data_IF_217767696941
#
_entry.id   IF_217767696941
#
_cell.length_a   1.000
_cell.length_b   1.000
_cell.length_c   1.000
_cell.angle_alpha   90.00
_cell.angle_beta   90.00
_cell.angle_gamma   90.00
#
_symmetry.space_group_name_H-M   'P 1'
#
loop_
_entity.id
_entity.type
_entity.pdbx_description
1 polymer ?
#
# COMPACT_ATOMS: atom_id res chain seq x y z
N UNK A 1 13.38 7.41 -20.66
CA UNK A 1 14.88 6.63 -20.83
C UNK A 1 14.92 5.23 -21.89
N UNK A 2 14.00 4.55 -21.00
CA UNK A 2 14.12 3.12 -21.89
C UNK A 2 13.55 3.30 -23.15
N UNK A 3 11.94 4.04 -23.42
CA UNK A 3 11.70 4.01 -24.92
C UNK A 3 12.41 5.05 -26.02
N UNK A 4 13.85 5.71 -25.45
CA UNK A 4 14.36 6.50 -26.07
C UNK A 4 15.64 5.42 -26.97
N UNK A 5 16.22 4.61 -25.68
CA UNK A 5 17.14 3.75 -26.14
C UNK A 5 16.50 2.88 -27.28
N UNK A 6 15.29 2.41 -27.41
CA UNK A 6 15.10 1.82 -28.23
C UNK A 6 14.95 2.47 -29.76
N UNK A 7 14.87 4.05 -30.05
CA UNK A 7 14.54 4.52 -30.55
C UNK A 7 16.11 4.61 -31.28
N UNK A 8 16.99 5.06 -30.08
CA UNK A 8 18.12 4.93 -30.96
C UNK A 8 19.04 3.58 -31.20
N UNK A 9 17.98 2.81 -31.00
CA UNK A 9 18.60 1.43 -31.53
C UNK A 9 17.75 0.63 -32.64
N UNK A 10 17.07 1.68 -32.80
CA UNK A 10 16.70 1.72 -34.63
C UNK A 10 14.99 1.47 -34.01
N UNK A 11 14.55 0.78 -33.06
CA UNK A 11 13.12 0.31 -33.10
C UNK A 11 12.09 1.78 -33.02
N UNK A 12 10.86 1.61 -33.17
CA UNK A 12 9.91 2.58 -33.58
C UNK A 12 8.49 2.12 -32.57
N UNK A 13 8.65 2.02 -31.05
CA UNK A 13 7.44 1.86 -30.46
C UNK A 13 6.25 2.70 -30.53
N UNK A 14 4.99 1.90 -30.55
CA UNK A 14 4.08 2.53 -30.96
C UNK A 14 3.58 3.68 -30.12
N UNK A 15 3.90 3.67 -28.90
CA UNK A 15 3.32 4.46 -27.84
C UNK A 15 4.29 4.50 -26.60
N UNK A 16 4.33 5.42 -25.76
CA UNK A 16 5.67 5.54 -24.72
C UNK A 16 5.02 4.96 -23.22
N UNK A 17 4.53 4.45 -23.11
CA UNK A 17 3.83 3.21 -22.22
C UNK A 17 4.20 2.41 -21.76
N UNK A 18 4.99 2.34 -20.57
CA UNK A 18 5.94 1.11 -19.79
C UNK A 18 6.02 -0.04 -20.30
N UNK A 19 4.39 -0.77 -20.57
CA UNK A 19 3.86 -1.90 -20.97
C UNK A 19 4.71 -2.15 -22.29
N UNK A 20 4.45 -1.44 -23.10
CA UNK A 20 4.94 -1.60 -24.72
C UNK A 20 6.53 -1.29 -24.63
N UNK A 21 7.03 -0.52 -24.29
CA UNK A 21 8.48 -0.15 -24.27
C UNK A 21 9.04 -1.69 -23.50
N UNK A 22 8.78 -1.99 -22.39
CA UNK A 22 9.24 -3.18 -21.91
C UNK A 22 9.11 -4.60 -22.74
N UNK A 23 8.07 -4.60 -23.62
CA UNK A 23 7.69 -5.95 -24.27
C UNK A 23 8.43 -5.73 -25.66
N UNK A 24 8.45 -4.54 -26.31
CA UNK A 24 9.28 -3.87 -27.27
C UNK A 24 10.96 -4.52 -26.81
N UNK A 25 11.76 -4.15 -25.70
CA UNK A 25 12.95 -4.21 -25.34
C UNK A 25 13.17 -5.95 -25.15
N UNK A 26 12.01 -6.47 -25.26
CA UNK A 26 12.28 -8.18 -24.61
C UNK A 26 12.36 -8.74 -25.97
N UNK A 27 11.47 -8.10 -26.80
CA UNK A 27 11.49 -8.88 -28.34
C UNK A 27 12.72 -8.78 -28.82
N UNK A 28 13.27 -7.44 -28.88
CA UNK A 28 14.26 -6.79 -29.49
C UNK A 28 15.34 -7.92 -28.70
N UNK A 29 15.84 -8.48 -28.08
CA UNK A 29 17.01 -9.13 -27.36
C UNK A 29 16.22 -10.57 -27.31
N UNK A 30 15.13 -11.09 -27.84
CA UNK A 30 14.63 -12.16 -28.20
C UNK A 30 14.99 -12.71 -29.33
N UNK A 31 14.87 -11.38 -30.65
CA UNK A 31 15.37 -11.76 -31.96
C UNK A 31 17.20 -11.58 -32.37
N UNK A 32 17.70 -10.93 -31.36
CA UNK A 32 19.04 -10.95 -30.80
C UNK A 32 19.24 -12.63 -30.89
N UNK A 33 18.93 -13.15 -29.93
CA UNK A 33 18.94 -14.35 -29.65
C UNK A 33 18.62 -15.72 -30.45
N UNK A 34 17.59 -15.22 -30.91
CA UNK A 34 17.19 -15.92 -31.96
C UNK A 34 18.35 -16.14 -33.41
N UNK A 35 18.45 -14.92 -33.88
CA UNK A 35 19.58 -14.40 -34.86
C UNK A 35 20.80 -15.53 -34.39
N UNK A 36 21.54 -15.19 -33.17
CA UNK A 36 22.86 -15.59 -32.77
C UNK A 36 22.67 -16.70 -33.21
N UNK A 37 21.30 -18.17 -32.56
CA UNK A 37 21.21 -19.56 -32.08
C UNK A 37 21.22 -20.22 -34.01
N UNK A 38 20.31 -19.04 -34.86
CA UNK A 38 20.19 -19.82 -36.07
C UNK A 38 21.12 -19.45 -37.18
N UNK A 39 22.27 -18.38 -36.78
CA UNK A 39 23.74 -18.68 -37.16
C UNK A 39 24.71 -19.52 -36.93
N UNK A 40 24.73 -19.71 -35.65
CA UNK A 40 25.28 -21.39 -34.47
C UNK A 40 25.05 -22.45 -35.64
N UNK A 41 23.92 -22.87 -35.72
CA UNK A 41 23.06 -24.21 -36.19
C UNK A 41 23.38 -24.04 -37.40
N UNK A 42 23.50 -22.80 -38.52
CA UNK A 42 23.74 -22.43 -39.45
C UNK A 42 24.89 -22.91 -39.94
N UNK A 43 26.24 -22.57 -39.45
CA UNK A 43 27.60 -23.13 -39.40
C UNK A 43 28.12 -23.88 -39.07
N UNK A 44 26.57 -24.83 -38.12
CA UNK A 44 27.42 -26.69 -38.31
C UNK A 44 26.36 -27.25 -39.32
N UNK A 45 25.98 -26.55 -40.51
CA UNK A 45 25.83 -27.63 -41.34
C UNK A 45 24.10 -27.75 -41.06
N UNK A 46 23.33 -27.61 -40.23
CA UNK A 46 21.70 -28.01 -39.70
C UNK A 46 21.02 -27.17 -41.04
N UNK A 47 19.79 -28.10 -41.55
CA UNK A 47 18.73 -27.43 -42.24
C UNK A 47 17.79 -26.37 -41.44
N UNK A 48 17.21 -25.40 -42.39
CA UNK A 48 16.42 -24.12 -41.86
C UNK A 48 15.26 -24.91 -40.82
N UNK A 49 14.82 -26.29 -41.22
CA UNK A 49 13.83 -26.65 -40.35
C UNK A 49 13.88 -27.25 -39.15
N UNK A 50 15.58 -27.82 -39.13
CA UNK A 50 15.72 -28.70 -37.97
C UNK A 50 16.54 -27.06 -37.04
N UNK A 51 17.23 -26.16 -37.66
CA UNK A 51 17.37 -25.64 -36.70
C UNK A 51 16.40 -24.47 -35.98
N UNK A 52 15.07 -24.29 -36.71
CA UNK A 52 13.72 -23.97 -36.02
C UNK A 52 13.49 -24.66 -34.75
N UNK A 53 13.43 -26.08 -34.48
CA UNK A 53 13.41 -26.89 -33.39
C UNK A 53 14.65 -26.84 -32.13
N UNK A 54 16.16 -26.38 -32.67
CA UNK A 54 17.09 -26.67 -32.17
C UNK A 54 16.81 -24.94 -31.40
N UNK A 55 16.63 -23.81 -32.00
CA UNK A 55 16.06 -22.65 -31.14
C UNK A 55 15.21 -22.86 -30.40
N UNK A 56 14.33 -23.38 -30.17
CA UNK A 56 12.99 -23.73 -29.42
C UNK A 56 13.34 -24.36 -28.04
N UNK A 57 14.78 -25.31 -28.08
CA UNK A 57 15.21 -26.01 -27.19
C UNK A 57 16.62 -25.23 -26.57
N UNK A 58 17.08 -24.20 -27.45
CA UNK A 58 18.35 -24.13 -26.70
C UNK A 58 18.34 -22.41 -26.79
N UNK A 59 16.99 -21.55 -26.53
CA UNK A 59 17.18 -20.34 -26.45
C UNK A 59 17.32 -20.29 -25.04
N UNK A 60 17.97 -19.42 -24.49
CA UNK A 60 18.84 -19.03 -22.89
C UNK A 60 17.85 -17.61 -22.47
N UNK A 61 16.63 -18.39 -21.89
CA UNK A 61 15.95 -17.79 -21.27
C UNK A 61 16.13 -16.44 -20.14
N UNK A 62 16.86 -17.03 -19.39
CA UNK A 62 17.80 -16.44 -18.06
C UNK A 62 18.92 -15.14 -18.81
N UNK A 63 19.69 -15.41 -19.84
CA UNK A 63 20.58 -14.89 -20.48
C UNK A 63 19.64 -13.36 -21.05
N UNK A 64 18.61 -13.75 -22.24
CA UNK A 64 18.10 -12.77 -22.77
C UNK A 64 17.42 -11.62 -21.70
N UNK A 65 16.58 -12.33 -19.87
CA UNK A 65 16.28 -11.29 -19.46
C UNK A 65 17.45 -10.47 -18.65
N UNK A 66 18.51 -11.15 -18.48
CA UNK A 66 19.59 -10.29 -17.95
C UNK A 66 20.04 -9.08 -18.77
N UNK A 67 20.05 -9.47 -20.40
CA UNK A 67 20.21 -8.27 -21.43
C UNK A 67 18.91 -7.09 -21.59
N UNK A 68 17.54 -7.78 -21.20
CA UNK A 68 16.54 -6.70 -21.89
C UNK A 68 16.43 -5.89 -20.08
N UNK A 69 16.52 -6.60 -18.94
CA UNK A 69 16.02 -5.57 -17.92
C UNK A 69 17.30 -5.26 -16.91
N UNK A 70 18.30 -5.02 -17.52
CA UNK A 70 19.70 -4.40 -17.24
C UNK A 70 19.26 -3.13 -16.57
N UNK A 71 18.31 -2.18 -17.45
CA UNK A 71 18.21 -0.59 -16.90
C UNK A 71 16.40 -0.64 -16.60
N UNK A 72 16.04 -1.87 -16.41
CA UNK A 72 14.60 -1.67 -15.57
C UNK A 72 14.84 -1.21 -14.25
N UNK A 73 14.00 0.03 -14.03
CA UNK A 73 14.02 0.52 -12.28
C UNK A 73 12.13 0.48 -12.27
N UNK A 74 12.30 0.42 -10.34
CA UNK A 74 11.03 0.53 -9.95
C UNK A 74 10.34 -1.00 -9.86
N UNK A 75 9.37 -0.93 -9.32
CA UNK A 75 8.64 -2.67 -8.73
C UNK A 75 7.90 -3.09 -9.45
N UNK A 76 7.98 -4.32 -10.21
CA UNK A 76 7.80 -4.90 -11.03
C UNK A 76 7.37 -6.43 -10.84
N UNK A 77 6.36 -6.68 -11.93
CA UNK A 77 6.57 -8.19 -11.85
C UNK A 77 6.14 -8.95 -13.61
N UNK A 78 6.86 -9.32 -13.99
CA UNK A 78 6.36 -9.79 -15.35
C UNK A 78 6.31 -11.20 -15.94
N UNK A 79 5.24 -11.52 -16.20
CA UNK A 79 4.81 -13.09 -16.61
C UNK A 79 5.23 -12.45 -18.12
N UNK A 80 5.78 -13.24 -19.23
CA UNK A 80 5.76 -13.84 -20.44
C UNK A 80 5.41 -15.15 -21.37
N UNK A 81 4.83 -15.39 -21.96
CA UNK A 81 4.80 -16.52 -23.02
C UNK A 81 5.29 -16.72 -24.06
N UNK A 82 6.93 -17.48 -24.53
CA UNK A 82 7.11 -17.18 -25.94
C UNK A 82 6.46 -18.20 -26.68
N UNK A 83 6.30 -17.98 -28.18
CA UNK A 83 5.48 -18.34 -28.79
C UNK A 83 5.92 -20.21 -29.25
N UNK A 84 7.08 -20.52 -29.03
CA UNK A 84 7.47 -21.53 -29.20
C UNK A 84 7.67 -22.66 -27.99
N UNK A 85 6.36 -22.01 -26.66
CA UNK A 85 6.07 -22.66 -25.70
C UNK A 85 6.67 -22.27 -24.17
N UNK A 86 7.99 -21.99 -24.33
CA UNK A 86 8.59 -21.64 -22.82
C UNK A 86 7.74 -20.20 -22.21
N UNK A 87 7.69 -20.51 -21.15
CA UNK A 87 7.10 -18.87 -19.92
C UNK A 87 8.18 -18.66 -18.95
N UNK A 88 7.93 -17.32 -19.08
CA UNK A 88 8.64 -16.94 -17.38
C UNK A 88 8.02 -15.49 -16.68
N UNK A 89 8.03 -15.85 -15.27
CA UNK A 89 7.63 -14.61 -14.49
C UNK A 89 9.34 -14.37 -13.26
N UNK A 90 9.13 -13.04 -14.27
CA UNK A 90 10.58 -12.06 -13.32
C UNK A 90 9.79 -11.37 -12.17
N UNK A 91 10.65 -11.45 -11.23
CA UNK A 91 10.54 -10.46 -10.00
C UNK A 91 11.30 -8.84 -9.94
N UNK A 92 11.17 -7.57 -9.78
CA UNK A 92 12.29 -7.12 -9.51
C UNK A 92 12.87 -6.78 -8.64
N UNK A 93 14.44 -6.00 -8.27
CA UNK A 93 15.67 -7.03 -7.71
C UNK A 93 15.61 -6.36 -6.22
N UNK A 94 14.20 -5.23 -5.89
CA UNK A 94 14.03 -4.86 -4.64
C UNK A 94 12.81 -5.56 -3.98
N UNK A 95 11.97 -6.42 -4.64
CA UNK A 95 11.22 -7.30 -4.07
C UNK A 95 9.63 -6.41 -3.84
N UNK A 96 9.94 -4.90 -4.41
CA UNK A 96 8.55 -4.05 -4.08
C UNK A 96 7.59 -4.76 -4.17
N UNK A 97 6.72 -5.40 -5.25
CA UNK A 97 5.70 -6.45 -5.72
C UNK A 97 6.26 -7.32 -5.47
N UNK A 98 4.65 -8.34 -4.58
CA UNK A 98 4.81 -9.63 -4.02
C UNK A 98 4.75 -10.37 -5.34
N UNK A 99 5.27 -11.79 -4.97
CA UNK A 99 5.20 -12.55 -5.79
C UNK A 99 5.08 -14.15 -5.58
N UNK A 100 4.25 -15.22 -5.36
CA UNK A 100 4.31 -16.13 -5.06
C UNK A 100 3.94 -17.38 -6.03
N UNK A 101 4.72 -18.81 -5.43
CA UNK A 101 4.66 -19.89 -6.65
C UNK A 101 4.52 -20.77 -6.20
N UNK A 102 3.48 -21.88 -7.01
CA UNK A 102 3.52 -23.21 -6.35
C UNK A 102 3.90 -24.33 -7.48
N UNK A 103 4.48 -25.38 -7.70
CA UNK A 103 4.88 -26.65 -8.58
C UNK A 103 4.61 -27.61 -7.82
N UNK A 104 4.08 -28.77 -8.60
CA UNK A 104 3.95 -30.05 -8.70
C UNK A 104 4.63 -30.82 -9.69
N UNK A 105 4.28 -32.14 -9.78
CA UNK A 105 4.79 -32.76 -11.03
C UNK A 105 3.81 -32.38 -12.05
N UNK A 106 2.88 -31.67 -12.69
CA UNK A 106 1.99 -31.57 -13.66
C UNK A 106 1.54 -29.86 -13.69
N UNK A 107 1.75 -29.45 -12.70
CA UNK A 107 1.37 -27.55 -13.17
C UNK A 107 2.24 -26.54 -12.35
N UNK A 108 2.78 -26.04 -12.84
CA UNK A 108 2.95 -24.20 -12.26
C UNK A 108 2.11 -23.11 -12.20
N UNK A 109 2.04 -22.59 -11.08
CA UNK A 109 0.68 -21.18 -10.77
C UNK A 109 1.95 -20.34 -9.87
N UNK A 110 1.23 -19.15 -10.73
CA UNK A 110 2.32 -18.08 -9.95
C UNK A 110 0.88 -16.93 -9.98
N UNK A 111 0.89 -16.09 -8.98
CA UNK A 111 0.11 -15.14 -8.39
C UNK A 111 0.98 -14.25 -7.63
N UNK A 112 0.08 -12.95 -7.29
CA UNK A 112 0.81 -11.62 -6.83
C UNK A 112 0.31 -11.80 -5.34
N UNK A 113 -0.48 -13.16 -4.51
CA UNK A 113 -1.06 -13.71 -3.69
C UNK A 113 -0.88 -14.71 -3.00
N UNK A 114 -0.35 -15.04 -2.01
CA UNK A 114 -0.74 -16.23 -1.45
C UNK A 114 -1.85 -17.29 -1.60
N UNK A 115 -2.99 -16.48 -0.88
CA UNK A 115 -4.56 -16.69 -0.82
C UNK A 115 -4.75 -16.99 -2.20
N UNK A 116 -4.95 -16.80 -3.58
CA UNK A 116 -5.45 -16.97 -4.71
C UNK A 116 -4.68 -17.99 -5.11
N UNK A 117 -3.25 -19.21 -4.88
CA UNK A 117 -2.94 -19.72 -5.01
C UNK A 117 -3.58 -21.26 -4.25
N UNK A 118 -3.37 -20.91 -2.88
CA UNK A 118 -4.10 -21.62 -1.88
C UNK A 118 -5.19 -22.32 -2.24
N UNK A 119 -6.37 -20.97 -2.45
CA UNK A 119 -7.50 -21.44 -2.88
C UNK A 119 -7.99 -22.22 -3.59
N UNK A 120 -7.20 -21.97 -5.01
CA UNK A 120 -7.63 -22.24 -6.14
C UNK A 120 -6.63 -23.60 -6.40
N UNK A 121 -5.87 -24.08 -5.41
CA UNK A 121 -4.96 -25.40 -5.71
C UNK A 121 -5.36 -26.66 -4.50
N UNK A 122 -5.93 -26.03 -3.62
CA UNK A 122 -6.08 -26.76 -2.28
C UNK A 122 -5.44 -27.23 -1.86
N UNK A 123 -3.87 -26.28 -1.42
CA UNK A 123 -2.66 -26.19 -1.54
C UNK A 123 -2.21 -25.97 0.67
N UNK A 124 -1.21 -26.32 1.51
CA UNK A 124 -0.98 -25.59 2.48
C UNK A 124 -0.03 -23.95 2.44
N UNK A 125 -0.08 -23.10 2.90
CA UNK A 125 0.80 -22.23 2.71
C UNK A 125 2.01 -22.35 2.79
N UNK A 126 2.42 -23.26 3.38
CA UNK A 126 3.99 -23.86 3.83
C UNK A 126 4.16 -24.26 1.99
N UNK A 127 3.56 -24.80 1.04
CA UNK A 127 3.52 -25.21 0.07
C UNK A 127 4.21 -24.23 -0.93
N UNK A 128 3.34 -22.76 -0.77
CA UNK A 128 3.45 -21.51 -1.54
C UNK A 128 4.59 -21.08 -1.07
N UNK A 129 6.06 -20.61 -2.47
CA UNK A 129 6.92 -20.35 -2.07
C UNK A 129 6.88 -18.74 -2.99
N UNK A 130 7.76 -17.76 -1.92
CA UNK A 130 8.00 -16.42 -2.82
C UNK A 130 9.47 -16.22 -3.69
N UNK A 131 8.33 -16.12 -5.06
CA UNK A 131 9.60 -16.06 -5.94
C UNK A 131 10.74 -14.60 -5.46
N UNK A 132 12.08 -15.41 -5.67
CA UNK A 132 12.86 -14.65 -5.09
C UNK A 132 12.94 -13.18 -5.71
N UNK A 133 13.55 -11.91 -4.92
CA UNK A 133 14.25 -10.87 -5.67
C UNK A 133 14.67 -10.83 -7.09
N UNK A 134 15.02 -9.92 -7.76
CA UNK A 134 15.42 -10.00 -8.97
C UNK A 134 15.69 -11.30 -9.78
N UNK A 135 15.36 -12.68 -9.34
CA UNK A 135 14.79 -13.78 -10.09
C UNK A 135 13.71 -14.08 -11.14
N UNK A 136 13.80 -14.96 -11.98
CA UNK A 136 13.03 -15.68 -13.04
C UNK A 136 12.74 -16.73 -12.62
N UNK A 137 11.22 -17.13 -11.88
CA UNK A 137 10.75 -18.42 -12.56
C UNK A 137 10.92 -18.78 -13.94
N UNK A 138 11.58 -19.74 -14.59
CA UNK A 138 11.76 -20.03 -15.92
C UNK A 138 11.29 -21.27 -15.94
N UNK A 139 10.19 -21.63 -17.28
CA UNK A 139 9.17 -22.67 -17.58
C UNK A 139 10.27 -23.24 -19.00
N UNK A 140 10.81 -23.91 -18.84
CA UNK A 140 10.27 -24.68 -20.14
C UNK A 140 9.24 -25.33 -21.04
N UNK A 141 9.75 -25.64 -22.36
CA UNK A 141 8.34 -26.48 -23.10
C UNK A 141 8.09 -27.78 -22.50
N UNK A 142 9.18 -28.53 -22.04
CA UNK A 142 9.88 -29.50 -21.69
C UNK A 142 9.15 -30.10 -20.12
N UNK A 143 8.37 -28.89 -19.43
CA UNK A 143 8.04 -29.32 -18.19
C UNK A 143 9.68 -28.77 -17.02
N UNK A 144 10.52 -28.55 -18.05
CA UNK A 144 11.21 -28.05 -17.04
C UNK A 144 11.31 -26.89 -16.20
N UNK A 145 11.18 -26.87 -14.83
CA UNK A 145 11.31 -25.52 -14.53
C UNK A 145 12.62 -25.31 -13.53
N UNK A 146 12.80 -23.42 -13.15
CA UNK A 146 13.95 -23.33 -12.94
C UNK A 146 14.01 -22.05 -12.04
N UNK A 147 14.50 -21.49 -11.15
CA UNK A 147 14.67 -20.17 -10.48
C UNK A 147 15.75 -19.36 -10.61
N UNK A 148 15.70 -18.30 -11.45
CA UNK A 148 17.35 -17.83 -12.10
C UNK A 148 17.23 -16.98 -12.00
N UNK A 149 18.49 -16.32 -11.27
CA UNK A 149 19.14 -14.63 -11.13
C UNK A 149 18.95 -14.14 -12.35
N UNK A 150 18.17 -13.25 -12.83
CA UNK A 150 18.64 -12.57 -13.73
C UNK A 150 18.94 -10.89 -13.46
N UNK A 151 18.79 -10.48 -12.67
CA UNK A 151 19.37 -9.39 -12.03
C UNK A 151 19.83 -9.07 -10.71
N UNK A 152 20.74 -8.53 -10.41
CA UNK A 152 21.75 -8.37 -9.29
C UNK A 152 20.33 -7.87 -7.81
N UNK A 153 20.60 -8.87 -6.76
CA UNK A 153 19.58 -8.05 -5.93
C UNK A 153 19.90 -7.34 -4.82
N UNK A 154 18.89 -6.28 -5.11
CA UNK A 154 18.93 -4.75 -3.92
C UNK A 154 18.85 -5.07 -2.76
N UNK A 155 19.12 -4.66 -2.16
CA UNK A 155 18.12 -4.56 -0.47
C UNK A 155 16.84 -4.71 -0.72
N UNK A 156 15.69 -5.28 0.27
CA UNK A 156 14.55 -5.66 0.41
C UNK A 156 14.08 -4.70 0.37
N UNK A 157 13.01 -3.95 -0.39
CA UNK A 157 12.43 -2.64 0.15
C UNK A 157 10.58 -3.11 -0.26
N UNK A 158 10.30 -4.75 0.33
CA UNK A 158 8.78 -4.84 -0.46
C UNK A 158 7.79 -3.71 0.93
N UNK A 159 6.42 -3.53 -0.57
CA UNK A 159 5.69 -2.33 0.13
C UNK A 159 5.29 -2.67 1.14
N UNK A 160 5.26 -1.94 2.19
CA UNK A 160 4.03 -1.84 3.36
C UNK A 160 2.77 -1.77 3.51
N UNK A 161 2.65 -1.05 2.27
CA UNK A 161 0.74 -1.00 1.99
C UNK A 161 0.48 -1.82 1.39
N UNK A 162 0.95 -3.06 0.57
CA UNK A 162 0.29 -4.05 0.00
C UNK A 162 -0.14 -4.81 1.74
N UNK A 163 0.63 -4.69 2.61
CA UNK A 163 0.56 -5.27 4.10
C UNK A 163 -1.19 -4.93 5.02
N UNK A 164 -1.43 -3.17 4.65
CA UNK A 164 -2.57 -2.47 5.11
C UNK A 164 -3.56 -2.66 4.52
N UNK A 165 -3.42 -2.35 2.89
CA UNK A 165 -4.55 -2.71 2.25
C UNK A 165 -4.78 -3.51 0.58
N UNK A 166 -3.50 -3.54 0.12
CA UNK A 166 -4.00 -3.90 -1.34
C UNK A 166 -3.58 -5.31 -1.29
N UNK A 167 -2.90 -6.24 -0.37
CA UNK A 167 -3.19 -7.44 -0.54
C UNK A 167 -4.12 -8.31 0.51
N UNK A 168 -5.08 -9.54 0.22
CA UNK A 168 -5.74 -10.08 0.85
C UNK A 168 -5.55 -10.15 2.13
N UNK A 169 -6.86 -10.04 3.20
CA UNK A 169 -6.25 -9.89 4.75
C UNK A 169 -6.39 -11.21 5.19
N UNK A 170 -6.79 -12.67 4.30
CA UNK A 170 -7.14 -13.92 4.29
C UNK A 170 -5.67 -14.54 4.39
N UNK A 171 -4.37 -14.08 4.24
CA UNK A 171 -2.98 -14.75 3.98
C UNK A 171 -2.96 -14.29 5.57
N UNK A 172 -2.14 -15.67 6.12
CA UNK A 172 -2.21 -15.60 7.33
C UNK A 172 -1.31 -14.69 7.93
N UNK A 173 0.01 -14.13 7.44
CA UNK A 173 0.69 -13.23 8.15
C UNK A 173 0.20 -11.59 7.59
N UNK A 174 -0.57 -11.76 6.76
CA UNK A 174 -0.99 -10.02 6.47
C UNK A 174 -2.07 -10.16 7.72
N UNK A 175 -3.00 -10.90 8.14
CA UNK A 175 -3.54 -11.36 8.79
C UNK A 175 -3.17 -10.71 10.21
N UNK A 176 -2.10 -11.30 10.98
CA UNK A 176 -1.25 -11.34 12.06
C UNK A 176 -0.78 -10.00 12.19
N UNK A 177 -0.55 -9.31 10.81
CA UNK A 177 0.51 -8.46 10.76
C UNK A 177 -0.74 -6.45 10.86
N UNK A 178 -2.18 -6.89 10.64
CA UNK A 178 -3.26 -5.81 10.49
C UNK A 178 -3.93 -6.11 11.88
N UNK A 179 -3.75 -7.24 12.20
CA UNK A 179 -3.93 -7.36 14.26
C UNK A 179 -3.21 -6.69 14.99
N UNK A 180 -1.56 -6.43 14.61
CA UNK A 180 -1.02 -5.86 15.26
C UNK A 180 -0.70 -4.63 15.31
N UNK A 181 -0.79 -4.05 14.14
CA UNK A 181 -1.78 -2.64 13.38
C UNK A 181 -2.41 -1.59 14.75
N UNK A 182 -3.80 -2.94 14.55
CA UNK A 182 -4.56 -1.95 15.91
C UNK A 182 -4.15 -2.67 16.55
N UNK A 183 -3.30 -3.15 17.54
CA UNK A 183 -3.07 -3.31 18.82
C UNK A 183 -2.46 -2.50 19.25
N UNK A 184 -1.09 -2.07 18.32
CA UNK A 184 -0.20 -0.91 18.52
C UNK A 184 -0.66 0.83 18.99
N UNK A 185 -2.04 0.78 18.20
CA UNK A 185 -2.47 2.05 18.35
C UNK A 185 -3.43 1.99 20.13
N UNK A 186 -3.74 1.36 20.77
CA UNK A 186 -4.93 0.87 21.68
C UNK A 186 -4.22 1.58 22.65
N UNK A 187 -2.72 2.31 22.71
CA UNK A 187 -2.08 3.25 24.16
C UNK A 187 -2.53 4.33 23.42
N UNK A 188 -2.45 5.07 21.83
CA UNK A 188 -2.90 6.06 21.80
C UNK A 188 -4.35 6.46 21.76
N UNK A 189 -5.29 5.35 21.78
CA UNK A 189 -6.56 5.32 21.37
C UNK A 189 -7.13 5.49 23.09
N UNK A 190 -6.54 5.12 24.13
CA UNK A 190 -6.91 5.08 25.45
C UNK A 190 -6.39 6.46 25.92
N UNK A 191 -5.33 7.07 25.74
CA UNK A 191 -4.55 8.56 26.06
C UNK A 191 -5.87 9.89 25.28
N UNK A 192 -6.64 9.24 24.33
CA UNK A 192 -7.04 10.17 23.52
C UNK A 192 -9.02 9.92 24.48
N UNK A 193 -8.95 9.54 24.27
CA UNK A 193 -10.61 8.69 24.95
C UNK A 193 -10.19 8.97 26.91
N UNK A 194 -9.30 9.33 27.41
CA UNK A 194 -9.40 9.67 28.67
C UNK A 194 -8.98 8.68 29.13
N UNK A 195 -9.22 7.14 28.90
CA UNK A 195 -9.40 5.70 28.99
C UNK A 195 -11.21 5.89 30.23
N UNK A 196 -11.64 6.34 29.56
CA UNK A 196 -13.49 6.53 29.23
C UNK A 196 -13.85 5.61 28.89
N UNK A 197 -13.75 4.32 29.55
CA UNK A 197 -14.37 2.95 28.24
C UNK A 197 -15.72 3.17 28.74
N UNK A 198 -16.16 2.97 29.55
CA UNK A 198 -17.90 2.67 29.77
C UNK A 198 -18.69 4.16 28.86
N UNK A 199 -18.40 4.98 28.24
CA UNK A 199 -18.86 5.97 27.78
C UNK A 199 -18.18 6.01 26.06
N UNK A 200 -17.37 4.92 25.64
CA UNK A 200 -16.67 4.86 24.49
C UNK A 200 -17.36 3.03 23.94
N UNK A 201 -17.56 3.86 22.65
CA UNK A 201 -17.97 2.73 21.30
C UNK A 201 -17.00 2.78 20.40
N UNK A 202 -16.51 1.62 20.24
CA UNK A 202 -15.17 0.95 19.40
C UNK A 202 -16.03 0.30 18.23
N UNK A 203 -15.76 0.61 16.88
CA UNK A 203 -16.48 0.23 16.03
C UNK A 203 -15.11 0.39 14.64
N UNK A 204 -15.80 0.36 13.75
CA UNK A 204 -14.64 0.29 12.38
C UNK A 204 -15.49 0.66 10.70
N UNK A 205 -14.61 0.85 9.84
CA UNK A 205 -15.35 1.25 8.62
C UNK A 205 -15.09 0.33 8.11
N UNK A 206 -16.10 -0.46 7.28
CA UNK A 206 -15.63 -1.41 6.18
C UNK A 206 -15.13 -1.40 4.99
N UNK A 207 -14.71 -2.21 4.45
CA UNK A 207 -14.22 -3.57 4.95
C UNK A 207 -13.16 -3.93 5.21
N UNK A 208 -11.80 -2.89 4.76
CA UNK A 208 -10.56 -3.69 4.81
C UNK A 208 -9.99 -3.01 5.96
N UNK A 209 -10.68 -2.31 7.10
CA UNK A 209 -10.51 -1.69 8.70
C UNK A 209 -10.46 -3.48 9.40
N UNK A 210 -11.71 -4.00 8.93
CA UNK A 210 -11.74 -4.72 10.06
C UNK A 210 -10.55 -5.94 11.14
N UNK A 211 -9.65 -6.20 9.75
CA UNK A 211 -8.84 -6.99 10.66
C UNK A 211 -8.13 -6.77 11.73
N UNK A 212 -7.61 -4.78 11.10
CA UNK A 212 -6.94 -4.25 12.34
C UNK A 212 -7.43 -3.69 13.41
N UNK A 213 -8.93 -3.86 13.16
CA UNK A 213 -9.80 -3.26 14.51
C UNK A 213 -10.35 -4.62 15.15
N UNK A 214 -10.24 -5.79 14.82
CA UNK A 214 -10.17 -7.16 16.04
C UNK A 214 -8.75 -7.15 16.78
N UNK A 215 -7.67 -5.94 16.07
CA UNK A 215 -6.27 -6.33 16.85
C UNK A 215 -6.21 -4.83 17.73
N UNK A 216 -6.98 -3.92 17.41
CA UNK A 216 -7.15 -2.61 18.20
C UNK A 216 -8.09 -3.28 19.43
N UNK A 217 -9.42 -3.95 19.41
CA UNK A 217 -10.07 -4.28 20.60
C UNK A 217 -9.55 -5.27 21.49
N UNK A 218 -8.55 -6.02 21.04
CA UNK A 218 -7.26 -6.74 21.66
C UNK A 218 -6.44 -5.96 22.74
N UNK A 219 -6.37 -4.86 21.91
CA UNK A 219 -5.30 -4.00 22.66
C UNK A 219 -5.85 -3.37 23.60
N UNK A 220 -6.73 -2.70 23.31
CA UNK A 220 -7.62 -2.19 24.40
C UNK A 220 -8.38 -3.53 25.65
N UNK A 221 -9.19 -4.30 24.98
CA UNK A 221 -8.60 -5.12 26.27
C UNK A 221 -7.69 -5.78 26.97
N UNK A 222 -6.23 -5.30 26.42
CA UNK A 222 -5.39 -5.80 27.61
C UNK A 222 -4.66 -4.16 28.31
N UNK A 223 -5.39 -3.68 28.10
CA UNK A 223 -4.92 -2.26 28.74
C UNK A 223 -6.32 -2.08 29.77
N UNK A 224 -7.45 -2.74 29.63
CA UNK A 224 -9.01 -2.56 30.80
C UNK A 224 -8.18 -3.94 31.56
N UNK A 225 -7.87 -4.63 31.11
CA UNK A 225 -7.09 -5.59 32.27
C UNK A 225 -5.98 -5.38 33.17
N UNK A 226 -5.30 -4.34 32.53
CA UNK A 226 -4.02 -3.92 33.23
C UNK A 226 -5.47 -2.93 34.44
N UNK A 227 -6.03 -2.24 34.13
CA UNK A 227 -6.89 -1.39 35.03
C UNK A 227 -7.48 -2.50 36.22
N UNK A 228 -8.07 -3.78 35.42
CA UNK A 228 -8.56 -4.32 36.73
C UNK A 228 -7.81 -5.12 37.73
N UNK A 229 -7.04 -5.78 36.80
CA UNK A 229 -5.82 -6.11 37.91
C UNK A 229 -5.28 -5.32 39.01
N UNK A 230 -5.42 -3.98 38.66
CA UNK A 230 -4.78 -2.67 39.62
C UNK A 230 -5.60 -2.74 40.54
N UNK A 231 -7.17 -2.41 40.30
CA UNK A 231 -8.45 -2.70 41.06
C UNK A 231 -8.68 -3.77 41.62
N UNK A 232 -8.31 -4.56 41.41
CA UNK A 232 -8.14 -6.01 42.17
C UNK A 232 -7.46 -6.09 43.18
N UNK A 233 -5.84 -5.89 42.93
CA UNK A 233 -4.91 -5.65 43.59
C UNK A 233 -5.39 -4.73 45.54
N UNK A 234 -5.92 -3.46 44.90
CA UNK A 234 -6.51 -2.11 45.42
C UNK A 234 -7.71 -2.80 46.79
N UNK A 235 -8.43 -3.81 46.27
CA UNK A 235 -9.57 -4.39 47.43
C UNK A 235 -8.95 -5.22 48.62
N UNK A 236 -7.77 -5.73 48.27
CA UNK A 236 -7.15 -6.90 48.90
C UNK A 236 -7.95 -7.89 49.56
N UNK A 237 -7.45 -8.51 50.70
CA UNK A 237 -8.42 -9.72 51.04
C UNK A 237 -9.71 -9.28 51.51
N UNK A 238 -10.15 -8.18 51.84
CA UNK A 238 -11.57 -7.61 51.87
C UNK A 238 -12.57 -7.67 50.79
N UNK A 239 -12.06 -8.14 49.29
CA UNK A 239 -13.04 -8.00 48.31
C UNK A 239 -14.35 -8.83 48.37
N UNK A 240 -15.13 -8.53 48.14
CA UNK A 240 -16.49 -9.30 48.07
C UNK A 240 -16.16 -9.79 46.42
N UNK A 241 -16.88 -11.19 46.04
CA UNK A 241 -17.18 -11.74 45.02
C UNK A 241 -17.90 -10.73 44.03
N UNK A 242 -19.08 -9.98 44.15
CA UNK A 242 -19.70 -9.25 43.66
C UNK A 242 -18.58 -7.44 43.22
N UNK A 243 -17.45 -7.28 43.90
CA UNK A 243 -16.70 -6.52 43.50
C UNK A 243 -16.18 -6.98 42.33
N UNK A 244 -15.71 -8.40 43.36
CA UNK A 244 -14.67 -8.87 41.84
C UNK A 244 -15.17 -8.90 40.50
N UNK A 245 -16.91 -9.54 40.32
CA UNK A 245 -17.83 -9.57 39.06
C UNK A 245 -17.81 -8.27 38.93
N UNK A 246 -17.87 -7.44 39.23
CA UNK A 246 -17.78 -5.91 38.91
C UNK A 246 -16.86 -5.41 38.19
N UNK A 247 -15.65 -5.45 38.58
CA UNK A 247 -14.54 -5.14 37.91
C UNK A 247 -14.18 -6.32 37.00
N UNK A 248 -14.49 -7.22 36.69
CA UNK A 248 -14.27 -8.33 35.47
C UNK A 248 -15.19 -8.23 34.20
N UNK A 249 -16.84 -7.61 34.82
CA UNK A 249 -17.45 -7.32 33.97
C UNK A 249 -16.95 -6.11 33.06
N UNK A 250 -16.28 -5.27 33.24
CA UNK A 250 -15.79 -4.24 32.91
C UNK A 250 -14.81 -4.30 31.44
N UNK A 251 -15.46 -3.99 30.66
CA UNK A 251 -15.40 -4.35 29.01
C UNK A 251 -15.43 -3.20 28.03
N UNK A 252 -14.14 -3.30 26.92
CA UNK A 252 -14.82 -2.35 26.10
C UNK A 252 -16.33 -2.57 25.47
N UNK A 253 -17.04 -1.60 25.12
CA UNK A 253 -18.03 -1.24 24.48
C UNK A 253 -17.95 -1.47 22.87
N UNK A 254 -18.29 -2.91 22.20
CA UNK A 254 -17.79 -2.79 20.56
C UNK A 254 -18.92 -3.41 19.69
N UNK A 255 -19.12 -2.68 19.05
CA UNK A 255 -20.52 -2.56 17.91
C UNK A 255 -20.00 -2.04 17.04
N UNK A 256 -20.86 -2.88 15.70
CA UNK A 256 -20.72 -2.40 14.44
C UNK A 256 -22.25 -1.20 13.81
N UNK A 257 -21.23 0.08 14.31
CA UNK A 257 -21.86 1.15 13.86
C UNK A 257 -22.02 1.55 11.87
N UNK A 258 -20.79 1.83 11.66
CA UNK A 258 -20.77 1.32 10.48
C UNK A 258 -20.96 0.11 9.25
N UNK A 259 -22.25 0.57 8.48
CA UNK A 259 -22.57 -0.76 7.69
C UNK A 259 -22.31 -0.75 6.10
N UNK A 260 -21.58 -0.36 5.14
CA UNK A 260 -21.40 -0.70 3.86
C UNK A 260 -23.04 -1.15 3.64
N UNK A 261 -23.39 -0.68 2.27
CA UNK A 261 -24.59 -1.27 1.60
C UNK A 261 -23.59 -1.82 0.52
N UNK A 262 -24.00 -3.12 0.59
CA UNK A 262 -23.00 -4.12 -0.64
C UNK A 262 -23.68 -3.62 -2.17
N UNK A 263 -24.87 -3.62 -1.89
CA UNK A 263 -25.53 -3.61 -3.53
C UNK A 263 -25.42 -2.10 -4.41
N UNK A 264 -24.73 -1.17 -3.16
CA UNK A 264 -23.95 -0.03 -4.04
C UNK A 264 -22.74 0.40 -4.68
N UNK A 265 -22.30 -0.23 -5.83
CA UNK A 265 -20.93 -0.58 -6.38
C UNK A 265 -20.35 0.98 -7.08
N UNK A 266 -19.65 1.83 -6.47
CA UNK A 266 -19.32 3.01 -6.40
C UNK A 266 -18.08 3.37 -7.45
N UNK A 267 -17.50 2.23 -8.15
CA UNK A 267 -16.71 2.07 -9.33
C UNK A 267 -17.22 2.53 -10.40
N UNK A 268 -18.98 1.78 -10.98
CA UNK A 268 -19.07 1.70 -11.89
C UNK A 268 -19.80 3.29 -12.46
N UNK A 269 -19.67 4.45 -11.46
CA UNK A 269 -20.18 5.83 -11.84
C UNK A 269 -19.23 6.89 -12.15
N UNK A 270 -19.64 7.54 -13.15
CA UNK A 270 -18.42 8.83 -13.16
C UNK A 270 -18.10 9.90 -12.38
N UNK A 271 -17.12 10.59 -12.24
CA UNK A 271 -16.52 11.36 -11.37
C UNK A 271 -17.51 12.06 -10.74
N UNK A 272 -18.11 12.85 -11.31
CA UNK A 272 -19.46 13.86 -11.07
C UNK A 272 -20.89 12.81 -10.16
N UNK A 273 -21.18 11.64 -10.48
CA UNK A 273 -22.19 11.23 -9.81
C UNK A 273 -21.46 10.33 -8.82
N UNK A 274 -20.03 9.73 -8.70
CA UNK A 274 -19.52 9.31 -7.70
C UNK A 274 -19.37 9.85 -6.37
N UNK A 275 -19.58 11.01 -6.25
CA UNK A 275 -19.75 12.28 -5.32
C UNK A 275 -21.33 12.08 -4.41
N UNK A 276 -22.45 12.11 -5.32
CA UNK A 276 -23.93 11.90 -4.76
C UNK A 276 -23.98 10.23 -4.16
N UNK A 277 -23.18 8.94 -4.95
CA UNK A 277 -23.31 8.08 -4.42
C UNK A 277 -22.37 7.66 -3.08
N UNK A 278 -21.71 8.15 -2.72
CA UNK A 278 -20.76 8.05 -1.63
C UNK A 278 -21.43 8.91 -0.46
N UNK A 279 -22.25 9.45 -0.50
CA UNK A 279 -23.03 10.15 0.72
C UNK A 279 -24.09 9.02 0.83
N UNK A 280 -24.62 7.72 0.59
CA UNK A 280 -25.39 7.00 0.70
C UNK A 280 -24.89 5.57 0.35
N UNK A 281 -23.62 5.25 0.45
CA UNK A 281 -23.08 3.97 0.52
C UNK A 281 -23.02 3.24 1.95
N UNK A 282 -23.03 3.90 3.19
CA UNK A 282 -22.56 3.69 4.23
C UNK A 282 -24.38 4.16 5.35
N UNK A 283 -24.69 3.05 5.67
CA UNK A 283 -25.32 3.35 6.74
C UNK A 283 -25.00 3.19 8.30
N UNK A 284 -26.05 3.19 9.31
CA UNK A 284 -25.51 3.56 10.71
C UNK A 284 -26.91 2.76 11.43
N UNK A 285 -26.01 1.66 12.58
CA UNK A 285 -27.05 1.51 13.74
C UNK A 285 -27.41 2.16 14.55
N UNK A 286 -28.78 2.22 14.42
CA UNK A 286 -29.45 3.82 15.41
C UNK A 286 -29.50 3.06 17.24
N UNK A 287 -30.04 3.93 18.27
CA UNK A 287 -30.33 3.57 19.24
C UNK A 287 -29.17 2.26 20.02
N UNK A 288 -27.59 2.31 19.64
CA UNK A 288 -26.89 1.93 20.28
C UNK A 288 -25.80 3.02 21.03
N UNK A 289 -26.09 3.81 20.43
CA UNK A 289 -24.86 5.37 20.85
C UNK A 289 -25.78 6.20 22.16
N UNK A 290 -25.16 6.58 22.99
CA UNK A 290 -25.72 7.60 24.28
C UNK A 290 -25.72 9.10 23.49
N UNK A 291 -26.70 9.40 23.42
CA UNK A 291 -26.34 11.35 22.85
C UNK A 291 -25.69 12.05 24.07
N UNK A 292 -24.58 12.81 23.30
CA UNK A 292 -24.17 13.65 24.18
C UNK A 292 -23.43 13.00 24.93
N UNK A 293 -22.87 11.45 25.23
CA UNK A 293 -22.18 10.81 26.52
C UNK A 293 -21.29 10.15 26.11
N UNK A 294 -21.44 9.09 24.57
CA UNK A 294 -20.48 8.42 24.29
C UNK A 294 -19.46 8.98 23.26
N UNK A 295 -18.58 8.55 23.76
CA UNK A 295 -17.23 8.93 22.16
C UNK A 295 -17.19 7.49 21.40
N UNK A 296 -16.97 8.34 20.36
CA UNK A 296 -17.34 7.36 19.34
C UNK A 296 -15.87 7.08 18.26
N UNK A 297 -15.16 5.60 18.66
CA UNK A 297 -13.71 5.51 18.00
C UNK A 297 -13.90 4.49 16.57
N UNK A 298 -13.69 4.55 15.81
CA UNK A 298 -13.99 4.11 14.66
C UNK A 298 -12.06 3.71 13.87
N UNK A 299 -11.86 2.43 13.80
CA UNK A 299 -10.86 1.89 12.91
C UNK A 299 -11.18 1.88 11.50
N UNK A 300 -10.40 2.92 10.82
CA UNK A 300 -9.93 2.77 9.33
C UNK A 300 -8.48 2.19 8.94
N UNK A 301 -8.36 1.59 7.36
CA UNK A 301 -7.82 0.95 7.07
C UNK A 301 -6.45 2.11 6.47
N UNK A 302 -6.72 2.96 5.66
CA UNK A 302 -5.81 4.51 5.51
C UNK A 302 -6.73 5.89 5.19
N UNK A 303 -6.17 7.06 5.39
CA UNK A 303 -6.57 8.12 4.62
C UNK A 303 -6.02 8.66 3.88
N UNK A 304 -5.98 8.57 2.68
CA UNK A 304 -6.04 9.25 1.53
C UNK A 304 -5.94 10.63 1.25
N UNK A 305 -7.69 10.73 0.84
CA UNK A 305 -8.18 11.98 0.18
C UNK A 305 -8.86 12.35 1.14
N UNK A 306 -9.41 11.96 2.40
CA UNK A 306 -10.40 12.17 3.04
C UNK A 306 -11.91 12.42 2.61
N UNK A 307 -12.47 12.55 1.31
CA UNK A 307 -13.28 12.82 0.77
C UNK A 307 -14.58 11.67 1.37
N UNK A 308 -14.31 10.34 1.47
CA UNK A 308 -15.23 9.32 2.29
C UNK A 308 -15.59 9.81 3.64
N UNK A 309 -13.93 10.41 4.33
CA UNK A 309 -14.81 10.35 5.86
C UNK A 309 -15.47 12.00 5.92
N UNK A 310 -15.20 12.87 5.09
CA UNK A 310 -15.94 14.21 4.82
C UNK A 310 -17.36 14.58 4.41
N UNK A 311 -17.55 13.78 3.17
CA UNK A 311 -19.11 13.34 3.02
C UNK A 311 -19.69 12.69 2.89
N UNK A 312 -19.59 11.13 3.84
CA UNK A 312 -20.23 9.97 4.24
C UNK A 312 -20.10 9.76 5.88
N UNK A 313 -18.72 9.29 6.25
CA UNK A 313 -18.68 8.86 7.80
C UNK A 313 -19.14 9.67 8.56
N UNK A 314 -18.34 10.91 8.57
CA UNK A 314 -18.78 12.04 9.66
C UNK A 314 -19.80 12.79 9.77
N UNK A 315 -20.64 12.70 8.50
CA UNK A 315 -21.93 13.37 8.27
C UNK A 315 -22.84 11.85 9.34
N UNK A 316 -22.82 11.06 8.86
CA UNK A 316 -23.43 10.13 9.62
C UNK A 316 -23.80 9.81 11.15
N UNK A 317 -21.91 9.92 11.27
CA UNK A 317 -21.82 9.42 12.98
C UNK A 317 -22.40 10.88 13.79
N UNK A 318 -22.19 11.73 13.09
CA UNK A 318 -22.98 13.39 13.80
C UNK A 318 -24.32 13.04 14.00
N UNK A 319 -25.17 12.03 12.72
CA UNK A 319 -26.80 12.31 13.11
C UNK A 319 -26.85 10.97 14.80
N UNK A 320 -26.20 10.78 15.16
CA UNK A 320 -26.02 9.83 16.37
C UNK A 320 -25.78 10.45 17.62
N UNK A 321 -25.58 11.96 17.07
CA UNK A 321 -24.96 13.00 18.24
C UNK A 321 -24.47 12.70 19.33
N UNK A 322 -22.78 11.87 19.25
CA UNK A 322 -21.98 11.56 20.13
C UNK A 322 -21.64 12.96 20.99
N UNK A 323 -20.35 12.71 21.83
CA UNK A 323 -19.98 13.83 22.68
C UNK A 323 -18.47 14.01 21.87
N UNK A 324 -18.29 12.64 21.00
CA UNK A 324 -16.89 13.44 20.55
C UNK A 324 -16.27 12.05 19.38
N UNK A 325 -16.51 12.73 18.46
CA UNK A 325 -15.66 11.13 16.74
C UNK A 325 -14.23 10.99 17.07
N UNK A 326 -13.42 10.20 17.04
CA UNK A 326 -12.32 9.71 16.72
C UNK A 326 -12.17 8.46 15.56
N UNK A 327 -11.22 8.83 14.91
CA UNK A 327 -10.90 8.33 13.47
C UNK A 327 -9.60 7.79 13.79
N UNK A 328 -9.69 6.45 13.46
CA UNK A 328 -8.43 5.99 13.86
C UNK A 328 -8.06 4.95 12.19
N UNK A 329 -6.68 5.25 12.33
CA UNK A 329 -5.79 4.68 10.98
C UNK A 329 -5.11 3.91 11.13
N UNK A 330 -5.26 2.51 10.57
CA UNK A 330 -4.27 1.71 10.63
C UNK A 330 -2.79 1.83 9.89
N UNK A 331 -3.00 2.68 8.94
CA UNK A 331 -1.78 3.24 8.40
C UNK A 331 -1.54 4.44 8.86
N UNK A 332 0.15 5.28 8.74
CA UNK A 332 0.38 6.78 8.74
C UNK A 332 0.03 7.80 7.68
N UNK A 333 0.12 8.73 8.16
CA UNK A 333 -0.43 9.38 7.32
C UNK A 333 0.63 9.54 5.97
N UNK A 334 -0.18 9.05 4.63
CA UNK A 334 0.25 9.08 3.51
C UNK A 334 0.66 10.64 2.96
N UNK A 335 1.48 10.72 2.72
CA UNK A 335 2.21 12.20 1.98
C UNK A 335 2.94 11.90 1.24
N UNK A 336 3.16 11.33 0.41
CA UNK A 336 4.28 11.11 -0.91
C UNK A 336 3.02 10.00 -2.22
N UNK A 337 3.15 10.38 -3.52
CA UNK A 337 2.77 9.63 -4.37
C UNK A 337 3.41 8.27 -4.56
N UNK A 338 2.75 7.59 -4.95
CA UNK A 338 3.43 6.35 -5.73
C UNK A 338 3.53 6.20 -7.22
N UNK A 339 4.60 5.15 -7.32
CA UNK A 339 5.01 5.05 -8.74
C UNK A 339 4.86 3.47 -8.72
N UNK A 340 4.72 2.56 -8.47
CA UNK A 340 4.99 1.16 -8.40
C UNK A 340 3.83 0.75 -8.47
N UNK A 341 2.67 1.00 -8.89
CA UNK A 341 1.37 0.35 -9.46
C UNK A 341 -0.06 0.85 -9.55
N UNK A 342 0.01 1.88 -8.52
CA UNK A 342 -0.74 2.40 -7.89
C UNK A 342 -0.98 4.13 -8.58
N UNK A 343 -2.49 4.44 -9.38
CA UNK A 343 -2.77 5.94 -9.32
C UNK A 343 -2.73 7.11 -8.41
N UNK A 344 -1.55 7.15 -7.47
CA UNK A 344 -1.85 7.99 -6.66
C UNK A 344 -0.23 8.72 -6.77
N UNK A 345 -0.48 10.03 -7.65
CA UNK A 345 0.85 10.43 -8.15
C UNK A 345 0.51 11.85 -8.21
N UNK A 346 -0.33 11.99 -7.81
CA UNK A 346 -0.94 14.05 -7.88
C UNK A 346 -1.24 14.26 -6.21
N UNK A 347 -0.57 14.84 -5.50
CA UNK A 347 0.29 15.63 -4.58
C UNK A 347 -1.64 16.18 -3.87
N UNK A 348 -2.37 16.83 -4.99
CA UNK A 348 -3.36 17.64 -4.15
C UNK A 348 -3.81 16.84 -3.50
N UNK A 349 -4.62 15.65 -4.01
CA UNK A 349 -5.25 14.82 -4.03
C UNK A 349 -5.12 13.96 -2.71
N UNK A 350 -3.60 14.19 -2.00
CA UNK A 350 -3.14 13.62 -0.67
C UNK A 350 -3.79 14.84 1.10
N UNK A 351 -4.79 14.13 1.80
CA UNK A 351 -5.25 15.52 2.81
C UNK A 351 -3.85 15.42 4.08
N UNK A 352 -3.08 14.72 3.40
CA UNK A 352 -2.05 15.18 4.69
C UNK A 352 -0.81 16.38 3.62
N UNK A 353 -0.90 16.08 2.37
CA UNK A 353 -0.16 17.26 2.22
C UNK A 353 -1.40 18.99 1.86
N UNK A 354 -2.33 18.38 1.61
CA UNK A 354 -3.32 19.69 2.08
C UNK A 354 -3.50 20.24 3.74
N UNK A 355 -3.14 19.56 4.48
CA UNK A 355 -3.09 19.37 5.46
C UNK A 355 -1.48 20.61 6.05
N UNK A 356 -0.06 20.07 5.56
CA UNK A 356 1.01 20.56 5.79
C UNK A 356 0.80 22.20 4.94
N UNK A 357 0.05 22.25 3.48
CA UNK A 357 -0.22 23.63 2.76
C UNK A 357 -0.91 24.84 3.55
N UNK A 358 -2.07 23.82 4.29
CA UNK A 358 -2.60 25.02 5.13
C UNK A 358 -1.66 25.56 6.49
N UNK A 359 -1.16 24.10 7.12
CA UNK A 359 -0.27 24.99 8.17
C UNK A 359 0.86 26.15 7.72
N UNK A 360 1.21 25.86 6.61
CA UNK A 360 2.72 26.30 6.10
C UNK A 360 1.90 27.99 6.01
N UNK A 361 0.74 27.90 5.08
CA UNK A 361 0.02 29.14 4.89
C UNK A 361 -0.33 30.03 6.12
N UNK A 362 -0.70 29.19 7.09
CA UNK A 362 -0.95 29.81 8.68
C UNK A 362 0.36 29.99 9.51
N UNK A 363 1.64 29.84 8.98
CA UNK A 363 2.83 30.25 9.77
C UNK A 363 3.42 31.54 8.93
N UNK A 364 2.80 31.85 7.58
CA UNK A 364 3.59 32.34 6.73
C UNK A 364 4.69 32.08 6.50
N UNK A 365 4.45 30.92 6.09
CA UNK A 365 5.89 30.42 5.46
C UNK A 365 5.37 30.00 4.34
N UNK A 366 4.76 30.23 3.03
CA UNK A 366 4.54 29.66 1.88
C UNK A 366 5.90 30.27 1.18
N UNK A 367 7.04 30.62 1.51
CA UNK A 367 8.22 30.75 0.57
C UNK A 367 9.26 29.51 0.37
N UNK A 368 8.69 28.57 1.85
CA UNK A 368 9.20 27.10 1.46
C UNK A 368 8.38 26.61 0.23
N UNK A 369 7.58 26.62 -0.30
CA UNK A 369 7.48 26.06 -1.16
C UNK A 369 7.85 26.47 -2.57
N UNK A 370 8.39 28.00 -2.64
CA UNK A 370 8.74 28.25 -4.01
C UNK A 370 10.33 28.08 -3.67
N UNK A 371 11.17 27.91 -2.64
CA UNK A 371 11.89 26.81 -2.39
C UNK A 371 12.25 25.28 -2.90
N UNK A 372 11.38 24.64 -1.93
CA UNK A 372 10.93 23.27 -2.66
C UNK A 372 10.83 23.61 -4.08
N UNK A 373 10.28 24.06 -4.91
CA UNK A 373 9.32 24.39 -6.33
C UNK A 373 11.36 24.31 -7.19
N UNK A 374 12.05 25.17 -6.50
CA UNK A 374 13.38 25.55 -6.90
C UNK A 374 14.44 23.89 -7.02
N UNK A 375 14.37 23.61 -5.90
CA UNK A 375 15.37 22.16 -5.64
C UNK A 375 14.29 21.01 -6.14
N UNK A 376 13.20 20.73 -6.04
CA UNK A 376 12.86 19.84 -7.23
C UNK A 376 12.91 20.54 -8.66
N UNK A 377 13.28 21.12 -9.58
CA UNK A 377 13.30 21.60 -10.94
C UNK A 377 15.26 21.37 -10.98
N UNK A 378 15.65 21.76 -10.14
CA UNK A 378 17.57 21.16 -9.56
C UNK A 378 17.30 19.21 -10.04
N UNK A 379 16.92 18.99 -8.79
CA UNK A 379 16.76 17.45 -9.00
C UNK A 379 16.66 17.06 -10.33
N UNK A 380 15.69 17.64 -11.01
CA UNK A 380 15.73 16.88 -12.44
C UNK A 380 16.76 16.56 -13.31
N UNK A 381 17.45 17.98 -12.91
CA UNK A 381 18.75 18.17 -13.70
C UNK A 381 20.19 17.15 -13.33
N UNK A 382 19.85 16.69 -12.31
CA UNK A 382 20.91 15.15 -11.89
C UNK A 382 21.40 13.98 -12.57
N UNK A 383 22.02 13.06 -12.56
CA UNK A 383 21.99 11.88 -12.21
C UNK A 383 21.08 10.98 -11.63
N UNK A 384 20.41 9.73 -12.15
CA UNK A 384 19.51 9.38 -11.50
C UNK A 384 19.91 8.73 -10.00
N UNK A 385 21.11 8.73 -9.66
CA UNK A 385 22.03 8.13 -8.42
C UNK A 385 22.29 9.40 -7.42
N UNK A 386 22.36 10.55 -7.74
CA UNK A 386 22.50 11.78 -7.08
C UNK A 386 20.48 12.52 -6.57
N UNK A 387 19.75 11.58 -7.03
CA UNK A 387 18.78 12.62 -7.07
C UNK A 387 18.14 12.36 -5.51
N UNK A 388 18.02 13.14 -5.17
CA UNK A 388 16.90 13.30 -3.59
C UNK A 388 15.52 14.21 -3.81
N UNK A 389 14.38 13.13 -2.58
CA UNK A 389 13.10 13.49 -2.27
C UNK A 389 13.47 15.05 -1.76
N UNK A 390 13.24 16.19 -2.80
CA UNK A 390 13.25 17.67 -2.47
C UNK A 390 12.47 18.10 -1.92
N UNK A 391 11.24 17.56 -0.91
CA UNK A 391 10.63 17.88 -0.32
C UNK A 391 10.39 17.26 1.01
N UNK A 392 10.71 16.32 1.52
CA UNK A 392 11.05 16.00 2.82
C UNK A 392 11.28 16.82 3.98
N UNK A 393 11.61 17.90 3.65
CA UNK A 393 11.86 19.06 4.84
C UNK A 393 10.65 19.36 5.36
N UNK A 394 9.96 19.95 3.94
CA UNK A 394 8.51 20.27 4.09
C UNK A 394 7.90 19.90 5.27
N UNK A 395 7.78 18.26 5.55
CA UNK A 395 7.04 17.66 6.43
C UNK A 395 7.47 17.80 7.91
N UNK A 396 9.45 17.82 7.52
CA UNK A 396 10.29 17.85 8.94
C UNK A 396 9.63 19.14 10.23
N UNK A 397 8.74 20.07 9.62
CA UNK A 397 9.07 21.21 10.00
C UNK A 397 7.62 21.35 11.17
N UNK A 398 6.79 20.01 11.42
CA UNK A 398 5.58 20.05 12.10
C UNK A 398 5.25 18.57 12.26
N UNK A 399 5.04 18.39 13.73
CA UNK A 399 4.63 17.19 14.08
C UNK A 399 3.47 16.20 13.80
N UNK A 400 3.35 14.76 13.88
CA UNK A 400 2.53 14.04 13.39
C UNK A 400 1.02 14.40 13.87
N UNK A 401 1.28 14.95 14.80
CA UNK A 401 0.02 15.49 16.01
C UNK A 401 -0.58 16.91 15.19
N UNK A 402 0.23 17.77 14.98
CA UNK A 402 -0.31 19.26 14.73
C UNK A 402 -0.41 18.51 12.62
N UNK A 403 -0.19 17.97 12.05
CA UNK A 403 -0.73 17.26 11.02
C UNK A 403 -2.32 16.52 10.92
N UNK A 404 -2.17 15.77 11.64
CA UNK A 404 -3.29 14.66 12.53
C UNK A 404 -4.25 16.34 12.48
N UNK A 405 -4.02 16.91 13.53
CA UNK A 405 -5.16 17.65 14.08
C UNK A 405 -5.32 19.16 12.85
N UNK A 406 -4.45 18.74 11.96
CA UNK A 406 -5.02 19.99 10.71
C UNK A 406 -5.81 18.99 10.08
N UNK A 407 -5.78 17.71 9.80
CA UNK A 407 -6.56 16.97 8.82
C UNK A 407 -7.94 16.88 9.78
N UNK A 408 -7.67 16.18 10.74
CA UNK A 408 -9.11 16.39 11.73
C UNK A 408 -9.88 17.54 11.22
N UNK A 409 -9.62 18.99 11.04
CA UNK A 409 -10.17 20.22 10.77
C UNK A 409 -10.56 20.03 9.26
N UNK A 410 -9.70 19.82 8.77
CA UNK A 410 -10.31 19.67 6.83
C UNK A 410 -11.59 18.13 6.60
N UNK A 411 -11.26 17.14 7.28
CA UNK A 411 -12.31 16.45 7.10
C UNK A 411 -13.40 16.45 8.03
N UNK A 412 -13.53 17.78 8.87
CA UNK A 412 -14.55 17.84 9.50
C UNK A 412 -15.69 18.69 8.83
N UNK A 413 -16.97 18.06 8.26
CA UNK A 413 -17.72 19.42 7.77
C UNK A 413 -18.07 20.57 8.61
N UNK A 414 -18.46 21.79 8.01
CA UNK A 414 -18.54 22.88 8.93
C UNK A 414 -20.01 23.00 9.50
N UNK A 415 -20.78 22.08 9.33
CA UNK A 415 -21.89 22.02 9.83
C UNK A 415 -22.54 21.22 11.22
N UNK A 416 -20.54 20.52 11.18
CA UNK A 416 -20.70 19.54 12.45
C UNK A 416 -19.94 19.90 13.41
N UNK A 417 -20.49 20.12 14.45
CA UNK A 417 -20.52 20.81 15.72
C UNK A 417 -19.48 19.97 16.92
N UNK A 418 -19.70 18.17 16.95
CA UNK A 418 -19.35 17.55 17.60
C UNK A 418 -18.00 17.74 16.99
N UNK A 419 -16.96 17.43 18.31
CA UNK A 419 -15.45 17.14 18.27
C UNK A 419 -15.04 16.27 17.18
N UNK A 420 -14.04 16.45 16.05
CA UNK A 420 -13.52 15.08 15.51
C UNK A 420 -11.92 14.97 16.06
N UNK A 421 -11.13 13.86 16.36
CA UNK A 421 -10.20 13.76 16.36
C UNK A 421 -9.29 12.83 15.15
N UNK A 422 -8.09 12.63 14.64
CA UNK A 422 -7.84 11.31 13.42
C UNK A 422 -6.46 11.27 14.51
N UNK A 423 -6.38 10.19 14.71
CA UNK A 423 -5.50 9.26 15.28
C UNK A 423 -4.73 8.72 14.18
N UNK A 424 -3.32 8.47 14.20
CA UNK A 424 -2.40 7.64 13.02
C UNK A 424 -1.84 6.70 13.43
N UNK A 425 -1.40 5.50 12.44
CA UNK A 425 -0.14 4.68 13.24
C UNK A 425 0.92 5.47 13.23
N UNK A 426 1.93 5.18 13.73
CA UNK A 426 3.35 5.74 13.45
C UNK A 426 4.34 4.74 12.33
N UNK A 427 5.69 5.30 12.00
CA UNK A 427 6.22 4.69 10.98
C UNK A 427 7.24 3.54 11.92
N UNK A 428 7.49 3.71 13.15
CA UNK A 428 8.35 2.83 14.06
C UNK A 428 7.04 1.39 14.25
N UNK A 429 5.96 2.01 14.96
CA UNK A 429 5.38 0.41 15.03
C UNK A 429 4.85 -0.11 13.81
N UNK A 430 4.54 0.81 13.01
CA UNK A 430 4.36 -0.34 11.27
C UNK A 430 5.78 -0.83 11.22
N UNK A 431 6.98 -0.92 10.89
CA UNK A 431 8.09 -1.18 11.16
C UNK A 431 8.03 -2.58 11.81
N UNK A 432 7.16 -2.65 13.24
CA UNK A 432 7.49 -3.45 14.20
C UNK A 432 6.43 -4.20 13.67
N UNK A 433 5.31 -3.95 13.17
CA UNK A 433 3.70 -4.91 12.97
C UNK A 433 4.25 -5.55 11.56
N UNK A 434 5.24 -4.95 10.57
CA UNK A 434 5.14 -5.16 9.19
C UNK A 434 7.08 -5.59 8.94
N UNK A 435 7.73 -6.17 9.93
CA UNK A 435 8.93 -6.15 9.52
C UNK A 435 9.81 -6.77 8.70
N UNK A 436 9.01 -7.30 7.76
CA UNK A 436 9.48 -8.01 6.20
C UNK A 436 9.02 -7.03 5.24
N UNK A 437 8.10 -6.08 5.26
CA UNK A 437 8.04 -4.67 4.49
C UNK A 437 7.69 -3.55 5.02
N UNK A 438 9.50 -3.35 4.49
CA UNK A 438 9.88 -1.77 5.28
C UNK A 438 10.11 -0.86 3.91
N UNK A 439 9.29 -0.86 3.05
CA UNK A 439 8.40 -0.27 1.41
C UNK A 439 7.51 0.76 2.10
N UNK A 440 8.84 2.03 3.01
CA UNK A 440 7.33 2.69 3.59
C UNK A 440 7.47 4.62 2.66
N UNK A 441 7.92 4.20 1.31
CA UNK A 441 8.07 5.60 0.15
C UNK A 441 6.96 6.23 0.93
N UNK A 442 5.48 5.76 0.89
CA UNK A 442 4.06 6.35 0.81
C UNK A 442 3.77 7.42 2.25
N UNK A 443 4.76 7.37 2.91
CA UNK A 443 4.69 7.58 4.57
C UNK A 443 5.90 8.72 4.92
N UNK A 444 7.31 8.00 4.39
CA UNK A 444 8.74 8.49 4.44
C UNK A 444 9.32 9.48 3.56
N UNK A 445 8.45 9.02 2.52
CA UNK A 445 9.48 9.59 1.31
C UNK A 445 10.84 9.05 0.56
N UNK A 446 11.03 8.02 1.83
CA UNK A 446 12.24 7.57 0.96
C UNK A 446 11.85 5.98 -0.18
N UNK A 447 12.12 6.45 -1.23
CA UNK A 447 12.16 5.90 -2.78
C UNK A 447 13.07 4.79 -2.43
N UNK A 448 12.86 3.70 -3.02
CA UNK A 448 13.97 2.76 -3.01
C UNK A 448 14.57 2.74 -4.54
N UNK A 449 14.01 3.68 -5.46
CA UNK A 449 14.55 3.53 -6.81
C UNK A 449 14.44 5.45 -7.51
N UNK A 450 15.43 5.92 -8.08
CA UNK A 450 15.92 6.89 -8.51
C UNK A 450 14.54 7.31 -9.51
N UNK A 451 13.68 6.63 -10.20
CA UNK A 451 12.52 6.79 -10.93
C UNK A 451 11.30 7.30 -9.98
N UNK A 452 11.21 6.46 -8.67
CA UNK A 452 10.49 6.86 -7.39
C UNK A 452 10.68 8.28 -7.12
N UNK A 453 11.96 8.45 -6.81
CA UNK A 453 12.72 10.16 -6.18
C UNK A 453 12.47 10.64 -7.14
N UNK A 454 11.96 10.89 -8.77
CA UNK A 454 12.16 11.60 -10.24
C UNK A 454 10.48 12.09 -9.96
N UNK A 455 9.60 10.84 -9.38
CA UNK A 455 8.28 10.76 -9.68
C UNK A 455 7.83 12.16 -8.35
N UNK A 456 8.14 11.98 -7.66
CA UNK A 456 7.58 12.54 -5.76
C UNK A 456 7.97 14.06 -6.32
N UNK A 457 9.32 14.51 -6.80
CA UNK A 457 9.88 15.68 -7.38
C UNK A 457 8.99 16.15 -8.48
N UNK A 458 8.59 15.72 -9.51
CA UNK A 458 7.63 15.84 -10.77
C UNK A 458 6.33 15.93 -10.14
N UNK A 459 5.81 15.49 -9.33
CA UNK A 459 4.24 15.31 -8.52
C UNK A 459 4.27 16.65 -7.99
N UNK A 460 5.16 17.36 -7.34
CA UNK A 460 5.41 18.57 -6.77
C UNK A 460 5.26 19.67 -7.76
N UNK A 461 6.32 19.72 -8.52
CA UNK A 461 6.62 20.35 -9.89
C UNK A 461 5.54 20.72 -10.79
N UNK A 462 4.21 19.62 -10.93
CA UNK A 462 3.13 19.96 -11.28
C UNK A 462 2.18 20.16 -10.42
N UNK A 463 2.15 20.15 -9.27
CA UNK A 463 0.95 20.89 -8.17
C UNK A 463 1.35 22.21 -8.00
N UNK A 464 2.48 22.83 -7.95
CA UNK A 464 3.07 24.11 -8.14
C UNK A 464 2.68 25.05 -9.71
N UNK A 465 2.83 24.43 -10.25
CA UNK A 465 2.67 24.39 -11.60
C UNK A 465 0.84 24.70 -12.20
N UNK A 466 0.45 24.61 -11.13
CA UNK A 466 -1.04 23.82 -11.19
C UNK A 466 -1.36 23.22 -12.51
N UNK A 467 -0.69 22.13 -13.32
CA UNK A 467 -0.73 20.75 -14.18
C UNK A 467 -1.74 19.66 -13.55
N UNK A 468 -2.03 18.94 -13.92
CA UNK A 468 -2.98 17.98 -13.72
C UNK A 468 -2.40 16.52 -14.40
N UNK A 469 -1.54 16.78 -15.16
CA UNK A 469 -0.83 15.26 -15.78
C UNK A 469 0.04 14.78 -14.31
N UNK A 470 0.13 13.23 -14.72
CA UNK A 470 0.43 12.30 -14.12
C UNK A 470 2.24 13.20 -14.15
N UNK A 471 2.71 12.03 -12.64
CA UNK A 471 4.18 12.41 -12.71
C UNK A 471 4.96 11.76 -13.34
N UNK A 472 4.58 10.93 -14.03
CA UNK A 472 5.49 9.19 -14.93
C UNK A 472 4.76 9.00 -16.13
#
# INVERSE_FOLDING_TARGET
>A
ELFQELVDLGQNPKEKSDTVTVLEKIGHFLDDEVQRLFNWFKAENYSNQQINTLIAEHIDVQRLLQRACRKFDGGYIMAGLMGHGDAFVMRDPSAIRPAFYYQDDEIVVVASERPAIQTCMNVHHTEVQELKRGHALIIKKNGKVTEELCKDQLPRTACSFERIYFSRGTDRDIYLERKKLGELLAPAIMKEIDSDIENTVFSFIPNTAEVAYFGMVEGIQKEVDKINKKKLLELGTDATEEDIDRILSFKPRVEKLAVKDEKMRTFIADDASRDELVKHVYDVTYGIVKNNVDTLVLMDDSIVRGTTLRESIINILNTLKPKKIVIVSSAPHIRYPDCYGIDMSKMKNFVAFNALIELLKKDGKEDLLKKAYGDCKHQETLPPEEMQNAIQFLYARYTDEQISEKIAQLVTPAHVTVPVKVIYQTLPDLHKACPNNNGDWYFSGNYPTAGGVRVVNRAFINFFEGNNERAY
#
